data_IF_371149868610
#
_entry.id   IF_371149868610
#
_cell.length_a   1.000
_cell.length_b   1.000
_cell.length_c   1.000
_cell.angle_alpha   90.00
_cell.angle_beta   90.00
_cell.angle_gamma   90.00
#
_symmetry.space_group_name_H-M   'P 1'
#
loop_
_entity.id
_entity.type
_entity.pdbx_description
1 polymer ?
#
# COMPACT_ATOMS: atom_id res chain seq x y z
N UNK A 1 -3.94 16.81 -0.55
CA UNK A 1 -2.96 16.03 0.62
C UNK A 1 -3.35 16.38 1.99
N UNK A 2 -3.70 15.01 2.51
CA UNK A 2 -3.87 15.36 3.89
C UNK A 2 -2.08 14.47 4.59
N UNK A 3 -1.48 15.03 5.83
CA UNK A 3 -0.30 14.53 6.20
C UNK A 3 -0.56 14.07 8.04
N UNK A 4 -0.93 12.84 8.21
CA UNK A 4 -1.38 12.95 9.88
C UNK A 4 -0.12 12.38 10.53
N UNK A 5 0.54 13.33 11.07
CA UNK A 5 1.89 13.02 12.08
C UNK A 5 1.29 12.39 13.37
N UNK A 6 1.66 10.92 13.25
CA UNK A 6 0.88 10.35 14.83
C UNK A 6 3.08 10.00 15.62
N UNK A 7 2.45 9.62 17.10
CA UNK A 7 3.58 9.52 17.63
C UNK A 7 4.71 8.83 17.64
N UNK A 8 4.16 7.76 17.17
CA UNK A 8 4.93 6.38 16.50
C UNK A 8 4.30 5.69 16.00
N UNK A 9 4.79 4.21 15.85
CA UNK A 9 4.23 3.52 15.00
C UNK A 9 2.58 2.69 15.12
N UNK A 10 2.71 2.51 16.76
CA UNK A 10 1.45 1.90 17.32
C UNK A 10 0.37 3.40 16.97
N UNK A 11 0.36 4.48 16.97
CA UNK A 11 -0.46 5.49 17.28
C UNK A 11 -1.06 5.54 15.41
N UNK A 12 0.49 5.70 14.84
CA UNK A 12 -0.28 5.72 13.17
C UNK A 12 -0.83 4.33 12.91
N UNK A 13 -0.59 2.97 13.46
CA UNK A 13 -1.01 1.74 13.04
C UNK A 13 -2.32 1.60 13.29
N UNK A 14 -2.93 2.50 14.22
CA UNK A 14 -3.87 2.62 15.02
C UNK A 14 -5.21 3.41 14.55
N UNK A 15 -4.30 4.76 13.86
CA UNK A 15 -5.27 5.58 12.88
C UNK A 15 -5.22 5.22 11.69
N UNK A 16 -4.50 4.32 11.34
CA UNK A 16 -4.76 3.77 9.79
C UNK A 16 -5.75 2.52 9.81
N UNK A 17 -5.88 1.99 10.73
CA UNK A 17 -6.86 1.10 10.71
C UNK A 17 -8.15 1.57 10.91
N UNK A 18 -8.19 2.94 12.27
CA UNK A 18 -9.32 3.25 12.41
C UNK A 18 -10.27 3.95 11.12
N UNK A 19 -9.46 4.79 10.02
CA UNK A 19 -9.84 5.49 9.27
C UNK A 19 -10.35 4.57 8.14
N UNK A 20 -9.98 3.17 8.07
CA UNK A 20 -10.04 1.89 7.11
C UNK A 20 -11.15 2.22 7.27
N UNK A 21 -11.50 1.51 8.54
CA UNK A 21 -13.03 0.79 9.74
C UNK A 21 -14.01 1.99 9.19
N UNK A 22 -14.06 2.91 9.36
CA UNK A 22 -14.97 4.47 9.71
C UNK A 22 -15.30 4.59 7.91
N UNK A 23 -14.44 4.50 6.87
CA UNK A 23 -14.63 4.40 5.62
C UNK A 23 -15.28 3.59 5.31
N UNK A 24 -15.26 2.31 5.28
CA UNK A 24 -16.07 1.26 4.99
C UNK A 24 -17.59 1.12 5.28
N UNK A 25 -17.27 1.60 7.07
CA UNK A 25 -18.57 1.74 7.64
C UNK A 25 -19.65 2.62 7.32
N UNK A 26 -18.93 3.76 7.12
CA UNK A 26 -19.55 4.74 5.89
C UNK A 26 -19.94 4.37 4.71
N UNK A 27 -19.46 3.57 3.94
CA UNK A 27 -19.42 3.24 2.44
C UNK A 27 -21.03 2.43 2.55
N UNK A 28 -21.38 1.77 3.72
CA UNK A 28 -22.18 0.37 3.74
C UNK A 28 -22.27 -0.44 2.55
N UNK A 29 -21.14 -1.51 2.39
CA UNK A 29 -20.84 -2.26 1.03
C UNK A 29 -21.98 -3.45 1.56
N UNK A 30 -22.61 -3.24 0.09
CA UNK A 30 -23.60 -5.00 0.18
C UNK A 30 -22.75 -5.70 -0.86
N UNK A 31 -23.50 -6.93 -1.56
CA UNK A 31 -23.20 -7.78 -2.05
C UNK A 31 -23.41 -6.90 -3.85
N UNK A 32 -24.38 -6.20 -3.73
CA UNK A 32 -24.21 -5.19 -4.95
C UNK A 32 -23.98 -4.19 -5.37
N UNK A 33 -22.71 -3.74 -4.61
CA UNK A 33 -22.46 -2.72 -4.19
C UNK A 33 -21.02 -3.09 -3.23
N UNK A 34 -20.30 -4.23 -4.07
CA UNK A 34 -18.88 -3.75 -2.67
C UNK A 34 -18.04 -2.70 -2.52
N UNK A 35 -17.26 -2.97 -1.46
CA UNK A 35 -15.99 -1.82 -1.45
C UNK A 35 -14.89 -2.25 -1.60
N UNK A 36 -13.83 -1.78 -2.69
CA UNK A 36 -13.25 -2.20 -3.48
C UNK A 36 -11.70 -1.62 -2.84
N UNK A 37 -10.76 -2.52 -1.85
CA UNK A 37 -9.90 -2.37 -1.00
C UNK A 37 -8.42 -2.40 -1.73
N UNK A 38 -7.28 -1.56 -2.00
CA UNK A 38 -6.11 -1.90 -2.55
C UNK A 38 -4.97 -2.14 -1.25
N UNK A 39 -4.34 -2.77 -1.12
CA UNK A 39 -3.58 -3.68 -0.06
C UNK A 39 -2.03 -3.78 -0.10
N UNK A 40 -1.20 -3.49 0.16
CA UNK A 40 0.51 -3.50 0.07
C UNK A 40 0.41 -4.86 0.94
N UNK A 41 1.96 -5.16 1.39
CA UNK A 41 2.46 -5.76 1.80
C UNK A 41 3.54 -5.22 2.43
N UNK A 42 4.49 -5.97 3.41
CA UNK A 42 5.71 -5.19 3.95
C UNK A 42 5.63 -5.00 5.56
N UNK A 43 6.72 -4.30 6.32
CA UNK A 43 6.16 -4.22 7.68
C UNK A 43 5.24 -3.01 7.87
N UNK A 44 5.40 -1.91 7.05
CA UNK A 44 4.19 -0.79 7.81
C UNK A 44 3.04 -1.17 7.38
N UNK A 45 2.53 -2.07 7.44
CA UNK A 45 1.07 -2.12 7.29
C UNK A 45 0.40 -3.13 8.22
N UNK A 46 1.51 -3.86 8.89
CA UNK A 46 1.58 -4.76 9.67
C UNK A 46 0.62 -4.87 11.29
N UNK A 47 1.15 -3.41 11.60
CA UNK A 47 0.77 -2.92 12.79
C UNK A 47 -1.28 -2.40 12.71
N UNK A 48 -1.52 -1.48 11.13
CA UNK A 48 -2.87 -1.64 10.32
C UNK A 48 -3.70 -3.11 10.37
N UNK A 49 -3.03 -3.90 10.34
CA UNK A 49 -3.67 -5.52 9.87
C UNK A 49 -4.39 -6.06 11.77
N UNK A 50 -2.90 -6.00 12.10
CA UNK A 50 -3.41 -6.76 13.35
C UNK A 50 -4.40 -5.63 13.89
N UNK A 51 -4.33 -4.01 14.02
CA UNK A 51 -5.80 -3.40 14.38
C UNK A 51 -6.65 -3.77 13.76
N UNK A 52 -7.05 -4.02 12.23
CA UNK A 52 -8.17 -4.31 11.73
C UNK A 52 -8.56 -5.83 12.10
N UNK A 53 -7.83 -6.60 12.46
CA UNK A 53 -8.83 -8.12 12.90
C UNK A 53 -9.16 -7.70 14.04
N UNK A 54 -8.71 -7.12 15.02
CA UNK A 54 -9.71 -6.46 16.04
C UNK A 54 -10.80 -5.95 15.52
N UNK A 55 -10.74 -5.44 15.01
CA UNK A 55 -11.98 -4.56 15.00
C UNK A 55 -12.61 -5.56 14.04
N UNK A 56 -12.71 -6.24 13.22
CA UNK A 56 -13.80 -7.44 12.60
C UNK A 56 -13.59 -8.38 13.54
N UNK A 57 -12.93 -9.19 14.64
CA UNK A 57 -13.93 -9.86 15.82
C UNK A 57 -14.16 -9.09 16.96
N UNK A 58 -13.79 -8.01 16.89
CA UNK A 58 -15.29 -6.84 17.61
C UNK A 58 -16.73 -6.80 17.52
N UNK A 59 -16.53 -7.23 16.14
CA UNK A 59 -17.98 -6.98 14.69
C UNK A 59 -17.83 -5.45 14.91
N UNK A 60 -17.18 -4.96 14.46
CA UNK A 60 -17.10 -2.85 14.54
C UNK A 60 -17.02 -3.01 13.14
N UNK A 61 -16.45 -4.06 12.42
CA UNK A 61 -16.21 -3.95 10.81
C UNK A 61 -16.72 -5.24 10.28
N UNK A 62 -17.29 -5.44 8.95
CA UNK A 62 -17.35 -6.73 8.09
C UNK A 62 -16.52 -6.16 6.88
N UNK A 63 -15.65 -7.60 6.32
CA UNK A 63 -14.64 -7.99 5.27
C UNK A 63 -15.93 -8.78 4.33
N UNK A 64 -17.17 -9.00 4.57
CA UNK A 64 -18.23 -10.09 3.96
C UNK A 64 -18.20 -9.40 2.00
N UNK A 65 -18.86 -8.01 2.65
CA UNK A 65 -18.91 -7.23 1.15
C UNK A 65 -17.85 -6.48 0.65
N UNK A 66 -16.39 -6.86 0.75
CA UNK A 66 -15.33 -6.68 0.24
C UNK A 66 -14.86 -7.17 -1.07
N UNK A 67 -14.00 -6.37 -1.90
CA UNK A 67 -13.32 -6.89 -2.84
C UNK A 67 -12.17 -6.34 -2.69
N UNK A 68 -10.52 -6.77 -2.96
CA UNK A 68 -9.43 -6.67 -2.55
C UNK A 68 -8.22 -6.82 -3.17
N UNK A 69 -7.62 -5.72 -3.27
CA UNK A 69 -6.66 -6.40 -4.87
C UNK A 69 -5.47 -5.95 -4.16
N UNK A 70 -4.45 -6.52 -4.14
CA UNK A 70 -2.65 -6.61 -3.96
C UNK A 70 -1.80 -5.73 -4.67
N UNK A 71 -1.14 -5.04 -4.49
CA UNK A 71 -0.47 -3.88 -5.03
C UNK A 71 0.56 -4.58 -6.24
N UNK A 72 1.26 -6.04 -5.38
CA UNK A 72 2.54 -6.84 -6.10
C UNK A 72 2.42 -8.09 -6.01
N UNK A 73 3.31 -8.76 -6.58
CA UNK A 73 3.58 -10.28 -6.17
C UNK A 73 5.42 -10.63 -6.73
N UNK A 74 5.90 -11.53 -6.05
CA UNK A 74 7.28 -11.58 -7.03
C UNK A 74 6.79 -13.08 -8.07
N UNK A 75 7.54 -12.57 -8.84
CA UNK A 75 7.83 -13.60 -10.10
C UNK A 75 8.52 -14.69 -9.70
N UNK A 76 7.69 -15.99 -9.76
CA UNK A 76 8.94 -17.38 -10.25
C UNK A 76 8.27 -18.02 -8.61
N UNK A 77 7.71 -17.33 -7.61
CA UNK A 77 8.21 -17.46 -6.03
C UNK A 77 6.69 -18.52 -6.23
N UNK A 78 6.19 -19.74 -5.28
CA UNK A 78 5.12 -20.36 -5.23
C UNK A 78 4.49 -19.36 -4.25
N UNK A 79 3.21 -19.22 -4.37
CA UNK A 79 2.24 -18.75 -3.64
C UNK A 79 2.22 -19.27 -2.29
N UNK A 80 2.58 -20.70 -1.89
CA UNK A 80 2.73 -21.41 -0.91
C UNK A 80 4.41 -21.17 -0.19
N UNK A 81 5.20 -20.57 -0.78
CA UNK A 81 6.23 -19.86 -0.54
C UNK A 81 5.87 -18.91 0.47
N UNK A 82 6.90 -19.25 1.78
CA UNK A 82 6.57 -18.45 2.77
C UNK A 82 6.65 -16.55 2.76
N UNK A 83 7.76 -16.55 1.81
CA UNK A 83 7.84 -14.87 1.89
C UNK A 83 6.77 -14.53 0.27
N UNK A 84 6.25 -15.44 -0.25
CA UNK A 84 5.00 -14.60 -1.18
C UNK A 84 4.16 -13.84 -0.52
N UNK A 85 3.96 -13.23 -1.26
CA UNK A 85 2.75 -12.36 -0.95
C UNK A 85 1.41 -12.60 -0.52
N UNK A 86 1.35 -13.52 -1.47
CA UNK A 86 -0.01 -14.53 -1.27
C UNK A 86 -0.10 -15.02 0.25
N UNK A 87 1.40 -15.71 0.91
CA UNK A 87 1.35 -16.34 1.82
C UNK A 87 1.65 -15.06 3.14
N UNK A 88 1.90 -13.63 2.76
CA UNK A 88 2.20 -12.94 3.57
C UNK A 88 0.36 -12.27 4.10
N UNK A 89 -0.26 -12.24 3.26
CA UNK A 89 -1.88 -11.73 2.92
C UNK A 89 -2.36 -12.80 3.94
N UNK A 90 -2.23 -13.77 3.43
CA UNK A 90 -2.69 -15.20 4.46
C UNK A 90 -2.97 -14.96 5.85
N UNK A 91 -1.58 -14.88 6.05
CA UNK A 91 -1.05 -15.09 7.49
C UNK A 91 -1.43 -13.79 8.68
N UNK A 92 -1.15 -12.31 7.84
CA UNK A 92 -1.58 -11.28 8.70
C UNK A 92 -2.40 -10.61 8.70
N UNK A 93 -3.68 -11.26 7.43
CA UNK A 93 -5.02 -10.34 7.43
C UNK A 93 -5.88 -11.43 7.22
N UNK A 94 -6.06 -12.54 5.76
CA UNK A 94 -6.98 -13.05 5.13
C UNK A 94 -7.72 -13.81 6.28
N UNK A 95 -6.49 -15.03 6.76
CA UNK A 95 -7.21 -16.25 7.48
C UNK A 95 -7.99 -14.72 8.54
N UNK A 96 -8.10 -14.23 9.24
CA UNK A 96 -8.51 -13.79 10.42
C UNK A 96 -9.82 -13.06 10.53
N UNK A 97 -9.98 -12.43 8.85
CA UNK A 97 -11.07 -11.90 8.59
C UNK A 97 -12.02 -12.58 7.82
N UNK A 98 -13.34 -12.04 7.56
CA UNK A 98 -14.58 -12.93 6.93
C UNK A 98 -14.97 -12.18 5.39
N UNK A 99 -13.65 -11.89 4.73
CA UNK A 99 -13.59 -11.51 3.62
C UNK A 99 -12.97 -13.03 2.74
N UNK A 100 -14.67 -12.91 2.00
CA UNK A 100 -14.75 -14.66 0.76
C UNK A 100 -13.49 -14.75 0.35
N UNK A 101 -12.86 -16.11 0.38
CA UNK A 101 -11.20 -15.96 -0.68
C UNK A 101 -11.94 -15.86 -2.27
N UNK A 102 -12.75 -16.04 -2.91
CA UNK A 102 -12.92 -15.63 -4.11
C UNK A 102 -12.99 -13.82 -4.38
N UNK A 103 -13.11 -13.29 -3.86
CA UNK A 103 -13.00 -11.87 -3.46
C UNK A 103 -11.84 -11.32 -3.18
N UNK A 104 -10.71 -12.40 -3.15
CA UNK A 104 -9.05 -11.56 -2.86
C UNK A 104 -8.85 -11.91 -3.89
N UNK A 105 -8.19 -10.48 -4.90
CA UNK A 105 -7.53 -10.69 -5.56
C UNK A 105 -5.45 -10.12 -5.32
N UNK A 106 -4.86 -11.33 -5.56
CA UNK A 106 -3.57 -10.88 -5.93
C UNK A 106 -2.88 -11.47 -7.28
N UNK A 107 -2.12 -10.80 -7.65
CA UNK A 107 -1.11 -11.06 -9.14
C UNK A 107 -0.25 -12.27 -9.09
N UNK A 108 -0.69 -13.21 -10.21
CA UNK A 108 -0.06 -14.68 -10.05
C UNK A 108 1.09 -14.22 -10.57
N UNK A 109 2.14 -14.44 -9.85
CA UNK A 109 3.56 -14.14 -10.16
C UNK A 109 4.41 -15.63 -11.18
N UNK A 110 2.90 -16.69 -10.94
CA UNK A 110 3.50 -17.92 -12.22
C UNK A 110 2.90 -18.22 -13.24
N UNK A 111 1.88 -17.28 -13.54
CA UNK A 111 0.75 -17.05 -14.83
C UNK A 111 1.64 -17.39 -16.21
N UNK A 112 1.29 -18.36 -16.97
CA UNK A 112 1.68 -18.57 -18.18
C UNK A 112 2.24 -17.86 -18.70
N UNK A 113 1.12 -15.97 -19.19
CA UNK A 113 1.72 -15.60 -19.43
C UNK A 113 1.61 -13.94 -18.61
N UNK A 114 2.72 -13.60 -18.04
CA UNK A 114 2.34 -12.48 -17.50
C UNK A 114 2.38 -11.39 -17.45
N UNK A 115 2.17 -11.09 -18.65
CA UNK A 115 1.86 -9.70 -19.54
C UNK A 115 0.26 -9.46 -19.48
N UNK A 116 -0.42 -10.66 -19.99
CA UNK A 116 -1.96 -10.94 -19.74
C UNK A 116 -2.32 -10.83 -18.47
N UNK A 117 -2.14 -12.05 -17.66
CA UNK A 117 -2.19 -11.62 -16.20
C UNK A 117 -1.71 -10.15 -15.74
N UNK A 118 -1.25 -9.24 -16.37
CA UNK A 118 -1.03 -7.65 -15.56
C UNK A 118 -2.26 -6.65 -16.22
N UNK A 119 -2.73 -7.38 -17.74
CA UNK A 119 -3.57 -6.78 -18.34
C UNK A 119 -4.96 -7.09 -17.48
N UNK A 120 -5.50 -8.77 -17.46
CA UNK A 120 -7.07 -8.86 -16.51
C UNK A 120 -6.99 -8.52 -15.17
N UNK A 121 -5.90 -8.01 -14.77
CA UNK A 121 -5.73 -7.73 -13.24
C UNK A 121 -6.22 -5.83 -13.39
N UNK A 122 -5.95 -5.23 -14.49
CA UNK A 122 -6.04 -3.85 -14.31
C UNK A 122 -7.90 -4.29 -14.83
N UNK A 123 -8.11 -5.12 -15.92
CA UNK A 123 -9.38 -5.45 -16.31
C UNK A 123 -10.49 -5.62 -15.20
N UNK A 124 -10.11 -6.22 -14.32
CA UNK A 124 -10.51 -6.51 -12.81
C UNK A 124 -11.20 -5.30 -12.23
N UNK A 125 -10.05 -4.53 -12.00
CA UNK A 125 -9.94 -3.33 -11.44
C UNK A 125 -10.97 -2.11 -12.12
N UNK A 126 -11.09 -2.29 -13.01
CA UNK A 126 -11.97 -1.62 -14.54
C UNK A 126 -13.23 -1.92 -13.86
N UNK A 127 -13.75 -3.15 -14.18
CA UNK A 127 -15.31 -3.98 -14.51
C UNK A 127 -15.73 -3.44 -12.92
N UNK A 128 -15.09 -3.88 -11.81
CA UNK A 128 -15.68 -3.17 -10.44
C UNK A 128 -15.89 -2.21 -10.16
N UNK A 129 -15.04 -0.96 -10.76
CA UNK A 129 -15.66 0.01 -10.45
C UNK A 129 -14.74 1.23 -10.31
N UNK A 130 -13.38 0.42 -10.35
CA UNK A 130 -11.88 0.90 -9.54
C UNK A 130 -11.89 0.95 -8.23
N UNK A 131 -11.13 1.50 -7.37
CA UNK A 131 -10.60 0.81 -6.09
C UNK A 131 -11.27 2.28 -5.67
N UNK A 132 -11.79 1.84 -4.12
CA UNK A 132 -12.76 3.37 -3.46
C UNK A 132 -11.33 3.50 -2.50
N UNK A 133 -10.60 2.58 -1.96
CA UNK A 133 -9.61 2.85 -1.32
C UNK A 133 -8.36 2.28 -1.28
N UNK A 134 -7.02 2.73 -1.70
CA UNK A 134 -5.91 2.03 -2.08
C UNK A 134 -5.00 2.58 -1.26
N UNK A 135 -4.56 1.44 0.08
CA UNK A 135 -3.79 1.74 0.48
C UNK A 135 -2.23 1.22 0.09
N UNK A 136 -0.85 1.97 0.62
CA UNK A 136 0.52 1.85 0.04
C UNK A 136 1.20 1.69 1.44
N UNK A 137 2.46 1.48 0.75
CA UNK A 137 3.92 2.25 1.77
C UNK A 137 4.49 3.11 1.01
N UNK A 138 5.77 3.16 1.50
CA UNK A 138 6.92 4.23 0.56
C UNK A 138 8.32 3.12 0.71
N UNK A 139 8.90 3.27 -0.49
CA UNK A 139 10.49 2.89 -0.38
C UNK A 139 11.36 3.70 0.34
N UNK A 140 12.09 3.69 0.61
CA UNK A 140 13.20 4.68 0.89
C UNK A 140 13.89 5.59 -0.21
N UNK A 141 13.51 4.96 -1.36
CA UNK A 141 13.74 5.51 -2.44
C UNK A 141 12.33 6.49 -3.04
N UNK A 142 11.32 6.42 -2.45
CA UNK A 142 10.54 6.91 -2.48
C UNK A 142 9.44 6.37 -3.53
N UNK A 143 9.72 5.18 -3.93
CA UNK A 143 8.62 4.24 -4.98
C UNK A 143 7.45 3.92 -3.91
N UNK A 144 6.45 3.87 -4.85
CA UNK A 144 5.25 3.20 -4.51
C UNK A 144 5.02 1.83 -5.32
N UNK A 145 4.58 1.02 -4.38
CA UNK A 145 4.42 -0.42 -4.85
C UNK A 145 5.80 -0.81 -5.35
N UNK A 146 6.53 -1.39 -6.55
CA UNK A 146 7.61 -1.75 -7.11
C UNK A 146 7.62 -0.54 -8.28
N UNK A 147 7.10 0.31 -8.44
CA UNK A 147 7.42 1.00 -9.21
C UNK A 147 8.53 2.61 -8.78
N UNK A 148 9.84 1.37 -8.79
CA UNK A 148 11.34 2.52 -8.90
C UNK A 148 11.34 3.52 -9.14
N UNK A 149 12.40 4.59 -8.77
CA UNK A 149 12.82 5.64 -9.25
C UNK A 149 12.80 5.31 -10.44
N UNK A 150 11.93 6.91 -11.45
CA UNK A 150 12.17 7.03 -12.53
C UNK A 150 11.03 6.08 -13.77
N UNK A 151 10.40 5.37 -13.04
CA UNK A 151 8.78 4.61 -13.35
C UNK A 151 7.90 5.90 -13.68
N UNK A 152 7.46 5.59 -14.95
CA UNK A 152 5.77 6.95 -15.22
C UNK A 152 5.20 6.82 -14.26
N UNK A 153 4.95 7.92 -13.95
CA UNK A 153 3.80 8.34 -12.94
C UNK A 153 2.20 8.13 -13.98
N UNK A 154 2.26 7.38 -15.05
CA UNK A 154 1.02 7.03 -15.39
C UNK A 154 1.22 5.47 -16.08
N UNK A 155 2.22 4.87 -15.31
CA UNK A 155 2.23 3.49 -15.73
C UNK A 155 1.08 2.96 -14.89
N UNK A 156 0.79 1.45 -15.73
CA UNK A 156 -0.41 0.59 -15.17
C UNK A 156 0.50 -0.39 -14.83
N UNK A 157 -0.59 -1.81 -14.59
CA UNK A 157 0.10 -2.95 -13.52
C UNK A 157 0.91 -3.11 -15.17
N UNK A 158 2.04 -4.22 -14.55
CA UNK A 158 3.28 -4.72 -15.59
C UNK A 158 4.36 -5.51 -14.76
N UNK A 159 5.02 -6.03 -15.65
CA UNK A 159 6.05 -6.67 -15.53
C UNK A 159 7.61 -6.04 -15.11
N UNK A 160 7.91 -6.07 -13.88
CA UNK A 160 8.60 -5.13 -13.19
C UNK A 160 10.33 -6.00 -12.90
N UNK A 161 10.95 -5.57 -13.26
CA UNK A 161 12.54 -5.54 -12.95
C UNK A 161 13.15 -5.16 -11.64
N UNK A 162 13.15 -5.82 -10.40
CA UNK A 162 13.44 -5.27 -9.80
C UNK A 162 15.29 -4.68 -9.20
N UNK A 163 15.67 -3.65 -8.62
CA UNK A 163 16.71 -2.74 -8.75
C UNK A 163 17.56 -4.00 -7.55
N UNK A 164 19.08 -3.49 -7.69
CA UNK A 164 19.48 -4.00 -6.78
C UNK A 164 19.42 -3.71 -5.58
N UNK A 165 19.33 -2.71 -5.21
CA UNK A 165 19.33 -1.90 -4.21
C UNK A 165 18.07 -2.14 -3.00
N UNK A 166 16.87 -2.67 -3.97
CA UNK A 166 15.18 -3.25 -3.60
C UNK A 166 15.83 -4.82 -3.10
N UNK A 167 16.38 -5.36 -4.07
CA UNK A 167 16.74 -6.95 -3.60
C UNK A 167 17.12 -6.75 -1.76
N UNK A 168 18.41 -5.97 -2.42
CA UNK A 168 19.18 -6.06 -0.95
C UNK A 168 18.08 -5.77 0.62
N UNK A 169 17.55 -4.83 0.35
CA UNK A 169 16.10 -4.40 1.30
C UNK A 169 15.72 -5.09 1.59
N UNK A 170 15.11 -6.31 0.85
CA UNK A 170 14.29 -7.40 0.49
C UNK A 170 14.42 -8.77 1.23
N UNK A 171 16.11 -8.76 1.18
CA UNK A 171 16.84 -9.69 1.42
C UNK A 171 16.86 -10.14 2.95
N UNK A 172 16.14 -9.04 3.87
CA UNK A 172 16.07 -9.48 5.03
C UNK A 172 14.95 -10.42 5.37
N UNK A 173 14.32 -10.58 4.26
CA UNK A 173 13.00 -11.90 4.63
C UNK A 173 13.47 -13.07 4.00
N UNK A 174 14.16 -12.90 3.18
CA UNK A 174 14.98 -14.24 3.00
C UNK A 174 16.09 -14.65 3.24
N UNK A 175 16.21 -14.48 4.68
CA UNK A 175 17.36 -15.28 5.35
C UNK A 175 18.70 -13.85 5.63
N UNK A 176 18.79 -13.05 4.46
CA UNK A 176 20.01 -12.06 4.59
C UNK A 176 20.09 -12.25 3.17
N UNK A 177 20.41 -13.28 2.15
CA UNK A 177 20.36 -13.46 0.79
C UNK A 177 20.02 -12.82 -0.27
N UNK A 178 20.43 -11.94 -0.54
CA UNK A 178 20.08 -11.22 -2.05
C UNK A 178 20.07 -11.95 -3.15
N UNK A 179 20.04 -13.00 -3.29
CA UNK A 179 20.33 -14.05 -4.44
C UNK A 179 18.91 -14.75 -4.03
N UNK A 180 18.06 -15.10 -3.17
CA UNK A 180 17.15 -15.64 -2.65
C UNK A 180 16.23 -14.81 -3.19
N UNK A 181 16.18 -13.64 -2.96
CA UNK A 181 15.34 -12.20 -3.54
C UNK A 181 15.27 -12.43 -5.03
N UNK A 182 13.59 -12.67 -5.29
CA UNK A 182 12.99 -12.45 -7.19
C UNK A 182 13.60 -11.69 -7.29
N UNK A 183 13.88 -11.42 -8.59
CA UNK A 183 14.42 -10.13 -9.23
C UNK A 183 13.59 -9.51 -10.39
N UNK A 184 12.17 -10.16 -10.32
CA UNK A 184 10.73 -9.72 -11.27
C UNK A 184 10.25 -9.48 -10.30
N UNK A 185 9.20 -8.51 -10.51
CA UNK A 185 7.50 -8.81 -9.88
C UNK A 185 6.71 -8.63 -10.56
N UNK A 186 5.40 -8.59 -10.13
CA UNK A 186 4.15 -8.00 -11.01
C UNK A 186 4.01 -6.94 -10.02
N UNK A 187 3.59 -5.75 -10.45
CA UNK A 187 3.15 -4.69 -9.88
C UNK A 187 2.14 -4.07 -10.38
N UNK A 188 1.26 -3.52 -9.69
CA UNK A 188 0.57 -2.01 -10.05
C UNK A 188 1.59 -1.07 -10.57
N UNK A 189 1.41 -0.08 -11.58
CA UNK A 189 1.59 0.71 -12.34
C UNK A 189 1.00 2.43 -10.82
N UNK A 190 2.00 3.37 -10.93
CA UNK A 190 1.72 4.58 -10.24
C UNK A 190 0.23 5.35 -10.50
N UNK A 191 0.06 5.11 -12.22
CA UNK A 191 -1.38 5.91 -12.63
C UNK A 191 -2.53 4.47 -12.21
N UNK A 192 -2.25 3.62 -11.68
CA UNK A 192 -3.27 2.20 -11.49
C UNK A 192 -3.53 2.77 -9.95
N UNK A 193 -2.53 2.88 -8.48
CA UNK A 193 -3.15 3.75 -7.75
C UNK A 193 -3.50 4.96 -7.51
N UNK A 194 -2.99 5.77 -8.74
CA UNK A 194 -3.87 7.20 -8.07
C UNK A 194 -5.42 7.76 -8.80
N UNK A 195 -5.48 6.47 -9.73
CA UNK A 195 -6.82 6.24 -9.93
C UNK A 195 -7.77 6.06 -8.80
N UNK A 196 -7.18 5.51 -8.25
CA UNK A 196 -8.32 5.44 -6.63
C UNK A 196 -9.04 6.37 -6.38
N UNK A 197 -10.41 5.90 -5.57
CA UNK A 197 -10.74 7.49 -5.35
C UNK A 197 -10.26 7.98 -3.89
N UNK A 198 -9.40 7.40 -3.34
CA UNK A 198 -8.29 7.91 -2.38
C UNK A 198 -7.23 7.10 -2.27
N UNK A 199 -6.40 7.91 -1.74
CA UNK A 199 -4.99 7.16 -1.56
C UNK A 199 -4.41 7.29 -0.29
N UNK A 200 -4.09 5.99 0.80
CA UNK A 200 -3.25 6.69 1.85
C UNK A 200 -2.38 5.54 2.19
N UNK A 201 -0.92 6.43 1.97
CA UNK A 201 0.39 6.06 2.35
C UNK A 201 0.70 6.30 3.59
N UNK A 202 1.48 4.74 4.15
CA UNK A 202 2.04 4.43 5.49
C UNK A 202 3.55 4.60 5.58
N UNK A 203 3.89 5.51 6.34
CA UNK A 203 5.36 5.81 6.44
C UNK A 203 6.10 5.93 7.60
N UNK A 204 6.56 5.00 7.98
CA UNK A 204 7.25 4.97 9.26
C UNK A 204 8.80 4.98 9.58
N UNK A 205 9.08 5.20 10.26
CA UNK A 205 11.05 5.28 11.28
C UNK A 205 11.78 6.56 10.09
N UNK A 206 12.41 6.76 10.77
CA UNK A 206 13.92 7.53 10.17
C UNK A 206 14.13 7.51 8.79
N UNK A 207 14.48 6.18 8.55
CA UNK A 207 15.04 5.70 7.17
C UNK A 207 14.11 6.26 5.77
N UNK A 208 12.61 6.40 5.72
CA UNK A 208 12.03 6.93 5.31
C UNK A 208 12.04 8.69 5.34
N UNK A 209 12.38 9.25 6.19
CA UNK A 209 12.34 10.58 6.47
C UNK A 209 12.39 11.64 5.35
N UNK A 210 13.70 10.98 3.80
CA UNK A 210 13.96 11.45 2.97
C UNK A 210 12.92 11.27 1.98
N UNK A 211 11.96 10.35 1.59
CA UNK A 211 11.26 9.98 0.89
C UNK A 211 9.74 10.79 1.34
N UNK A 212 9.98 10.79 2.35
CA UNK A 212 8.78 11.43 2.89
C UNK A 212 8.71 13.10 2.49
N UNK A 213 9.94 13.66 3.14
CA UNK A 213 10.36 14.88 2.45
C UNK A 213 10.00 15.30 1.10
N UNK A 214 10.35 14.13 0.37
CA UNK A 214 10.92 14.66 -1.66
C UNK A 214 8.74 14.47 -1.78
N UNK A 215 7.96 13.94 -0.94
CA UNK A 215 6.66 13.41 -1.23
C UNK A 215 5.66 14.59 -0.95
N UNK A 216 6.45 15.53 -0.08
CA UNK A 216 5.56 16.76 0.71
C UNK A 216 6.04 17.78 -0.25
N UNK A 217 7.39 18.18 -0.16
CA UNK A 217 8.13 19.50 -0.09
C UNK A 217 8.68 19.88 -1.76
N UNK A 218 8.89 18.14 -2.14
CA UNK A 218 9.55 18.06 -3.42
C UNK A 218 8.61 18.26 -4.99
N UNK A 219 8.95 18.29 -5.84
CA UNK A 219 8.60 18.60 -6.93
C UNK A 219 8.16 17.54 -7.20
N UNK A 220 6.69 17.57 -8.14
CA UNK A 220 6.05 16.45 -8.97
C UNK A 220 7.05 15.57 -9.99
N UNK A 221 7.68 14.42 -9.69
CA UNK A 221 9.17 13.88 -10.74
C UNK A 221 8.82 12.51 -10.37
N UNK A 222 8.93 11.69 -11.16
CA UNK A 222 9.22 10.39 -11.83
C UNK A 222 10.73 9.93 -10.73
N UNK A 223 11.62 10.82 -10.15
CA UNK A 223 12.70 10.41 -9.70
C UNK A 223 12.13 9.77 -7.95
N UNK A 224 10.53 10.24 -7.47
CA UNK A 224 10.22 9.96 -6.66
C UNK A 224 8.66 9.91 -6.84
N UNK A 225 8.48 8.49 -6.96
CA UNK A 225 7.24 8.17 -7.88
C UNK A 225 5.92 8.51 -6.88
N UNK A 226 6.44 8.50 -5.07
CA UNK A 226 5.23 9.04 -4.58
C UNK A 226 5.06 10.37 -4.64
N UNK A 227 5.80 11.16 -4.92
CA UNK A 227 5.59 12.53 -4.99
C UNK A 227 4.16 12.55 -5.97
N UNK A 228 3.69 11.25 -6.79
CA UNK A 228 2.60 11.52 -7.74
C UNK A 228 1.44 11.75 -6.76
N UNK A 229 1.30 11.63 -5.49
CA UNK A 229 0.63 11.83 -4.22
C UNK A 229 -0.06 13.20 -4.37
N UNK A 230 0.65 14.04 -4.58
CA UNK A 230 0.46 15.87 -4.65
C UNK A 230 -0.37 15.87 -5.68
N UNK A 231 -0.97 15.18 -6.48
CA UNK A 231 -1.69 15.46 -7.97
C UNK A 231 -3.51 14.89 -7.32
N UNK A 232 -3.21 13.72 -6.28
CA UNK A 232 -4.46 13.11 -5.54
C UNK A 232 -5.43 14.33 -4.55
N UNK A 233 -6.93 13.82 -5.56
CA UNK A 233 -7.88 14.72 -4.77
C UNK A 233 -8.17 14.50 -3.10
N UNK A 234 -7.55 13.48 -3.19
CA UNK A 234 -8.22 12.43 -1.46
C UNK A 234 -6.84 11.85 -1.28
N UNK A 235 -5.60 12.09 -1.41
CA UNK A 235 -4.38 11.89 -0.44
C UNK A 235 -4.21 11.81 0.64
N UNK A 236 -3.50 11.00 1.25
CA UNK A 236 -3.10 10.90 3.17
C UNK A 236 -2.00 9.82 2.74
N UNK A 237 -1.22 10.60 3.78
CA UNK A 237 0.22 10.18 4.39
C UNK A 237 -0.20 10.10 5.63
N UNK A 238 -0.12 8.67 6.06
CA UNK A 238 0.35 8.81 7.85
C UNK A 238 1.32 7.84 8.01
N UNK A 239 2.22 8.97 8.90
CA UNK A 239 3.36 8.62 9.10
C UNK A 239 3.77 8.65 10.81
N UNK A 240 4.98 8.39 11.50
CA UNK A 240 5.42 8.78 12.59
C UNK A 240 6.67 9.49 12.53
N UNK A 241 6.47 10.44 13.90
CA UNK A 241 7.84 11.85 14.04
C UNK A 241 9.18 11.41 13.59
N UNK A 242 9.63 9.86 13.65
CA UNK A 242 10.91 9.26 13.22
C UNK A 242 10.64 9.89 11.82
N UNK A 243 9.74 9.64 10.84
CA UNK A 243 9.82 10.39 9.50
C UNK A 243 9.64 11.31 8.87
N UNK A 244 9.56 12.07 10.20
CA UNK A 244 9.46 13.23 9.92
C UNK A 244 10.53 14.30 9.94
N UNK A 245 11.80 13.57 10.22
CA UNK A 245 13.05 14.41 10.21
C UNK A 245 13.53 15.37 9.17
N UNK A 246 13.62 15.09 8.67
CA UNK A 246 13.68 15.37 7.21
C UNK A 246 13.00 16.75 6.85
N UNK A 247 11.62 17.22 7.29
CA UNK A 247 10.29 17.79 6.85
C UNK A 247 11.40 19.50 7.71
N UNK A 248 10.61 20.69 6.88
CA UNK A 248 11.22 21.72 7.33
C UNK A 248 10.15 22.08 8.53
N UNK A 249 10.90 22.40 9.44
CA UNK A 249 9.68 23.19 10.81
C UNK A 249 8.56 23.30 10.23
N UNK A 250 8.55 24.60 9.30
CA UNK A 250 7.22 24.92 8.50
C UNK A 250 6.25 23.75 8.35
N UNK A 251 6.52 23.30 7.87
CA UNK A 251 5.57 21.87 6.95
C UNK A 251 5.16 21.37 8.09
N UNK A 252 6.26 21.20 9.10
CA UNK A 252 5.84 20.13 10.09
C UNK A 252 4.48 20.50 11.15
N UNK A 253 4.96 21.83 11.31
CA UNK A 253 4.35 22.52 12.26
C UNK A 253 2.51 22.77 12.21
N UNK A 254 2.46 22.90 10.53
CA UNK A 254 1.37 23.49 9.99
C UNK A 254 0.72 22.23 9.35
N UNK A 255 1.36 20.65 9.50
CA UNK A 255 0.49 19.55 9.62
C UNK A 255 -0.16 19.32 10.59
N UNK A 256 0.78 19.76 11.83
CA UNK A 256 0.07 19.12 13.53
C UNK A 256 -0.62 20.03 13.34
N UNK A 257 -0.74 21.40 13.17
CA UNK A 257 -2.18 22.70 13.88
C UNK A 257 -3.39 22.08 12.84
N UNK A 258 -3.35 21.72 11.53
CA UNK A 258 -4.25 21.57 10.73
C UNK A 258 -4.94 20.34 10.83
N UNK A 259 -4.48 19.43 11.30
CA UNK A 259 -4.85 18.17 11.78
C UNK A 259 -5.06 17.59 13.00
N UNK A 260 -5.04 18.38 13.98
CA UNK A 260 -4.56 18.44 15.31
C UNK A 260 -6.49 17.90 15.93
N UNK A 261 -7.53 18.12 15.24
CA UNK A 261 -8.81 17.53 15.41
C UNK A 261 -8.81 16.31 14.73
N UNK A 262 -7.90 15.84 14.41
CA UNK A 262 -8.46 14.20 13.37
C UNK A 262 -7.30 13.29 13.94
N UNK A 263 -6.08 13.41 14.69
CA UNK A 263 -5.18 12.71 15.48
C UNK A 263 -5.88 11.20 16.52
#
# INVERSE_FOLDING_TARGET
MRVIIEKNYEELSRWAARHVVETINAFQPTAEKPFVLGLPTGSSPMGMYAEIVKAVKAGEVSFKHMLTFNMDEYVGLPESHPESYHSFMANNLFNHIDCPKENIHILNGNAENLEEECKNYEKMIEEVGGIDLFIGGIGPDGHIAFNEPFSSLTSRTRVKTLTTDTRIANSRFFGGDMNAVPSTALTVGVGTVMAAKEVMILCNGHNKARALQAAIEGPVTQEWTISALQLHQHGIIVCDELATDELKVGTYRYFKDIEKDNL
#
